data_IF_293858279702
#
_entry.id   IF_293858279702
#
_cell.length_a   1.000
_cell.length_b   1.000
_cell.length_c   1.000
_cell.angle_alpha   90.00
_cell.angle_beta   90.00
_cell.angle_gamma   90.00
#
_symmetry.space_group_name_H-M   'P 1'
#
loop_
_entity.id
_entity.type
_entity.pdbx_description
1 polymer ?
#
# COMPACT_ATOMS: atom_id res chain seq x y z
N UNK A 1 -3.86 -4.22 16.71
CA UNK A 1 -2.59 -3.47 16.04
C UNK A 1 -2.35 -4.70 15.11
N UNK A 2 -1.89 -6.04 15.73
CA UNK A 2 -1.60 -7.00 15.09
C UNK A 2 -3.10 -7.41 14.52
N UNK A 3 -3.81 -7.59 14.45
CA UNK A 3 -5.25 -8.00 13.47
C UNK A 3 -5.60 -7.29 12.66
N UNK A 4 -5.48 -6.07 12.94
CA UNK A 4 -6.05 -5.35 11.61
C UNK A 4 -5.09 -5.34 10.62
N UNK A 5 -3.74 -5.61 11.08
CA UNK A 5 -2.82 -6.22 9.71
C UNK A 5 -2.80 -7.25 8.89
N UNK A 6 -3.16 -8.34 9.99
CA UNK A 6 -3.81 -9.53 9.11
C UNK A 6 -5.62 -9.71 8.51
N UNK A 7 -5.86 -8.69 9.50
CA UNK A 7 -7.12 -8.52 7.80
C UNK A 7 -7.47 -7.93 6.80
N UNK A 8 -6.00 -7.26 6.90
CA UNK A 8 -5.71 -6.52 5.70
C UNK A 8 -4.94 -7.19 4.14
N UNK A 9 -3.88 -7.72 5.26
CA UNK A 9 -4.07 -9.23 4.39
C UNK A 9 -4.79 -10.24 3.61
N UNK A 10 -5.49 -10.47 4.38
CA UNK A 10 -6.37 -11.80 4.32
C UNK A 10 -7.50 -11.08 3.13
N UNK A 11 -7.77 -9.56 2.98
CA UNK A 11 -8.58 -9.17 2.21
C UNK A 11 -7.74 -9.03 0.90
N UNK A 12 -6.61 -9.04 1.21
CA UNK A 12 -5.47 -8.93 -0.01
C UNK A 12 -5.62 -10.46 -0.99
N UNK A 13 -5.39 -11.01 -0.19
CA UNK A 13 -5.24 -12.69 -0.32
C UNK A 13 -6.73 -13.01 -1.37
N UNK A 14 -7.70 -12.80 -1.10
CA UNK A 14 -8.97 -13.07 -1.60
C UNK A 14 -8.77 -12.51 -3.16
N UNK A 15 -7.81 -11.39 -3.62
CA UNK A 15 -7.96 -10.77 -4.73
C UNK A 15 -7.51 -12.06 -5.72
N UNK A 16 -6.65 -12.80 -5.57
CA UNK A 16 -5.85 -13.55 -6.38
C UNK A 16 -6.49 -14.52 -7.39
N UNK A 17 -7.68 -14.72 -7.09
CA UNK A 17 -8.28 -15.57 -8.53
C UNK A 17 -9.14 -15.06 -9.71
N UNK A 18 -8.17 -14.00 -9.90
CA UNK A 18 -8.52 -13.55 -11.55
C UNK A 18 -6.98 -14.12 -12.07
N UNK A 19 -7.61 -13.80 -13.89
CA UNK A 19 -6.67 -14.38 -14.55
C UNK A 19 -5.68 -12.75 -14.32
N UNK A 20 -4.35 -12.65 -15.19
CA UNK A 20 -3.68 -11.78 -14.91
C UNK A 20 -3.55 -11.36 -16.83
N UNK A 21 -4.08 -10.21 -16.96
CA UNK A 21 -3.66 -9.85 -18.59
C UNK A 21 -2.46 -8.84 -18.54
N UNK A 22 -1.68 -8.46 -19.87
CA UNK A 22 -0.97 -7.78 -20.10
C UNK A 22 -1.28 -6.16 -19.39
N UNK A 23 -0.68 -5.88 -18.59
CA UNK A 23 -0.87 -4.09 -18.38
C UNK A 23 -0.44 -3.26 -19.84
N UNK A 24 -1.69 -2.61 -19.79
CA UNK A 24 -0.75 -1.21 -20.64
C UNK A 24 -0.01 -0.54 -19.48
N UNK A 25 0.93 0.18 -20.49
CA UNK A 25 1.97 0.96 -19.45
C UNK A 25 1.86 2.55 -18.89
N UNK A 26 0.62 2.70 -19.36
CA UNK A 26 0.18 4.09 -18.57
C UNK A 26 -0.57 3.61 -17.56
N UNK A 27 -1.16 2.55 -17.21
CA UNK A 27 -2.26 2.04 -16.07
C UNK A 27 -1.02 2.21 -15.13
N UNK A 28 0.18 1.39 -15.21
CA UNK A 28 1.29 1.20 -14.41
C UNK A 28 1.95 2.51 -13.64
N UNK A 29 2.18 3.44 -14.78
CA UNK A 29 2.87 4.74 -14.39
C UNK A 29 2.50 5.48 -13.53
N UNK A 30 0.32 5.02 -13.71
CA UNK A 30 -0.62 5.98 -12.81
C UNK A 30 -0.75 5.19 -11.51
N UNK A 31 -0.41 4.61 -11.42
CA UNK A 31 -1.24 3.59 -10.10
C UNK A 31 0.29 3.70 -9.12
N UNK A 32 1.60 3.44 -9.74
CA UNK A 32 3.17 3.98 -9.26
C UNK A 32 2.72 5.27 -8.81
N UNK A 33 2.68 6.30 -9.26
CA UNK A 33 2.63 7.54 -9.13
C UNK A 33 1.53 7.45 -7.65
N UNK A 34 0.54 7.06 -7.63
CA UNK A 34 -0.56 7.23 -6.73
C UNK A 34 -0.04 6.49 -5.34
N UNK A 35 0.42 5.17 -5.54
CA UNK A 35 1.33 4.63 -4.22
C UNK A 35 2.17 5.28 -3.83
N UNK A 36 3.48 5.94 -4.81
CA UNK A 36 4.62 6.23 -4.55
C UNK A 36 4.51 7.74 -3.38
N UNK A 37 2.86 8.53 -4.27
CA UNK A 37 2.04 9.53 -3.40
C UNK A 37 2.15 8.96 -1.92
N UNK A 38 1.25 7.93 -1.65
CA UNK A 38 0.69 7.31 -0.80
C UNK A 38 2.05 7.00 0.54
N UNK A 39 2.87 6.34 -0.33
CA UNK A 39 3.85 6.02 0.51
C UNK A 39 4.90 7.26 1.76
N UNK A 40 4.92 8.64 0.81
CA UNK A 40 5.24 9.66 1.45
C UNK A 40 4.91 9.75 2.82
N UNK A 41 3.90 9.05 3.20
CA UNK A 41 3.89 9.54 4.40
C UNK A 41 4.78 8.28 5.73
N UNK A 42 5.35 8.18 5.37
CA UNK A 42 6.42 6.87 5.64
C UNK A 42 7.95 7.32 5.73
N UNK A 43 7.86 8.05 4.79
CA UNK A 43 9.48 8.94 4.72
C UNK A 43 9.44 10.05 5.32
N UNK A 44 8.29 10.83 5.23
CA UNK A 44 8.82 12.28 5.79
C UNK A 44 8.11 12.64 7.59
N UNK A 45 8.45 13.41 8.14
CA UNK A 45 8.14 13.47 9.31
C UNK A 45 7.03 14.62 9.32
N UNK A 46 7.26 15.36 7.88
CA UNK A 46 5.78 16.16 7.74
C UNK A 46 4.62 15.28 7.06
N UNK A 47 3.43 15.52 7.43
CA UNK A 47 2.27 14.91 6.90
C UNK A 47 2.45 15.26 5.04
N UNK A 48 1.89 14.50 4.15
CA UNK A 48 1.45 15.06 2.59
C UNK A 48 0.34 15.41 2.97
N UNK A 49 -0.32 16.23 2.06
CA UNK A 49 -1.39 16.87 1.65
C UNK A 49 -2.59 15.95 1.63
N UNK A 50 -3.41 15.33 2.82
CA UNK A 50 -4.51 14.43 2.70
C UNK A 50 -5.28 14.59 0.84
N UNK A 51 -6.09 15.84 0.56
CA UNK A 51 -6.82 16.13 0.00
C UNK A 51 -6.23 15.72 -1.51
N UNK A 52 -4.80 15.53 -1.61
CA UNK A 52 -4.40 15.68 -2.86
C UNK A 52 -4.57 13.65 -2.54
N UNK A 53 -4.05 13.25 -1.84
CA UNK A 53 -4.04 11.62 -1.64
C UNK A 53 -5.13 10.61 -1.68
N UNK A 54 -6.60 11.88 -1.55
CA UNK A 54 -7.51 11.34 -1.20
C UNK A 54 -8.34 11.39 -2.47
N UNK A 55 -8.19 12.23 -3.36
CA UNK A 55 -8.22 12.59 -4.86
C UNK A 55 -8.18 10.58 -5.40
N UNK A 56 -6.96 9.99 -5.26
CA UNK A 56 -6.75 8.79 -5.63
C UNK A 56 -7.43 7.30 -4.92
N UNK A 57 -8.29 7.68 -3.24
CA UNK A 57 -8.54 6.69 -2.76
C UNK A 57 -9.54 6.62 -3.40
N UNK A 58 -10.37 4.90 -3.23
CA UNK A 58 -12.04 4.73 -4.09
C UNK A 58 -12.43 5.28 -2.74
N UNK A 59 -14.03 5.12 -3.09
CA UNK A 59 -15.03 5.60 -1.85
C UNK A 59 -15.10 4.98 -0.88
N UNK A 60 -14.86 3.91 -0.52
CA UNK A 60 -14.64 2.91 0.28
C UNK A 60 -13.67 3.03 1.38
N UNK A 61 -12.24 3.55 0.77
CA UNK A 61 -11.08 3.79 1.54
C UNK A 61 -11.15 4.86 1.82
N UNK A 62 -11.76 5.91 1.22
CA UNK A 62 -11.82 7.13 2.29
C UNK A 62 -12.66 7.61 2.90
N UNK A 63 -13.95 6.41 3.60
CA UNK A 63 -14.62 6.39 4.58
C UNK A 63 -13.28 5.22 5.77
N UNK A 64 -12.81 4.45 5.29
CA UNK A 64 -12.30 3.77 6.28
C UNK A 64 -10.68 4.32 6.86
N UNK A 65 -10.29 5.34 5.60
CA UNK A 65 -9.03 6.13 6.28
C UNK A 65 -9.09 7.73 5.55
N UNK A 66 -9.78 8.16 6.38
CA UNK A 66 -10.17 9.69 6.81
C UNK A 66 -8.55 10.36 6.79
N UNK A 67 -9.05 11.37 7.13
CA UNK A 67 -7.73 12.35 7.40
C UNK A 67 -6.90 12.26 8.52
N UNK A 68 -7.79 12.62 9.49
CA UNK A 68 -7.35 11.73 10.97
C UNK A 68 -6.51 10.31 10.74
N UNK A 69 -7.34 9.38 10.58
CA UNK A 69 -6.75 7.88 10.41
C UNK A 69 -5.37 7.73 9.71
N UNK A 70 -5.75 8.83 8.22
CA UNK A 70 -4.05 8.69 7.77
C UNK A 70 -3.38 9.40 8.02
N UNK A 71 -3.74 10.45 9.25
CA UNK A 71 -2.02 10.82 10.10
C UNK A 71 -1.78 9.68 11.22
N UNK A 72 -2.92 8.91 11.92
CA UNK A 72 -2.73 7.85 13.23
C UNK A 72 -2.09 6.80 12.01
N UNK A 73 -2.10 6.44 10.59
CA UNK A 73 -1.58 5.16 10.41
C UNK A 73 0.05 5.24 10.44
N UNK A 74 0.35 7.00 10.08
CA UNK A 74 1.57 7.49 9.95
C UNK A 74 2.40 7.21 11.34
N UNK A 75 1.91 7.32 12.44
CA UNK A 75 2.20 7.40 13.60
C UNK A 75 2.89 6.02 14.03
N UNK A 76 1.35 5.04 13.73
CA UNK A 76 1.59 3.40 14.10
C UNK A 76 2.50 3.00 13.17
N UNK A 77 2.76 3.15 12.08
CA UNK A 77 4.00 2.18 11.09
C UNK A 77 5.59 2.89 11.74
N UNK A 78 5.30 4.52 12.33
CA UNK A 78 6.87 4.56 12.88
C UNK A 78 6.99 4.37 13.75
N UNK A 79 5.52 4.20 14.97
CA UNK A 79 6.31 3.11 16.27
C UNK A 79 6.09 2.15 15.89
N UNK A 80 5.73 1.15 15.34
CA UNK A 80 6.34 -0.65 14.54
C UNK A 80 7.29 -0.44 13.64
N UNK A 81 7.91 -0.07 12.93
CA UNK A 81 8.69 -0.19 11.66
C UNK A 81 9.87 0.80 11.68
N UNK A 82 9.26 1.90 12.06
CA UNK A 82 10.29 3.17 12.11
C UNK A 82 9.90 3.92 10.49
N UNK A 83 10.99 4.99 10.47
CA UNK A 83 10.98 5.39 8.92
C UNK A 83 11.49 4.60 7.79
N UNK A 84 10.60 4.40 6.72
CA UNK A 84 10.97 3.98 5.37
C UNK A 84 11.66 4.81 5.12
N UNK A 85 13.26 3.70 4.66
CA UNK A 85 14.12 3.91 4.03
C UNK A 85 14.72 4.13 2.95
N UNK A 86 14.16 2.91 1.97
CA UNK A 86 14.48 2.26 1.03
C UNK A 86 12.66 2.00 0.66
N UNK A 87 12.46 2.11 -1.02
CA UNK A 87 11.08 1.27 -1.55
C UNK A 87 11.84 1.21 -3.03
N UNK A 88 11.72 0.00 -3.42
CA UNK A 88 11.58 -0.49 -4.73
C UNK A 88 10.46 -1.19 -5.03
N UNK A 89 10.23 -1.14 -6.34
CA UNK A 89 8.91 -1.62 -7.58
C UNK A 89 9.82 -3.14 -7.22
N UNK A 90 8.68 -3.91 -7.38
CA UNK A 90 8.76 -5.06 -6.91
C UNK A 90 7.71 -5.80 -8.30
N UNK A 91 6.50 -4.94 -8.22
CA UNK A 91 5.44 -6.06 -9.07
C UNK A 91 3.98 -5.60 -9.23
N UNK A 92 3.45 -5.73 -10.88
CA UNK A 92 2.40 -5.35 -10.82
C UNK A 92 1.37 -6.74 -11.55
N UNK A 93 0.65 -6.56 -10.92
CA UNK A 93 -0.52 -7.78 -11.39
C UNK A 93 -1.53 -7.31 -11.56
N UNK A 94 -2.24 -7.60 -12.61
CA UNK A 94 -3.74 -7.14 -13.44
C UNK A 94 -4.76 -8.68 -12.75
N UNK A 95 -5.71 -7.89 -12.30
CA UNK A 95 -6.79 -9.13 -12.33
C UNK A 95 -8.28 -8.60 -13.04
N UNK A 96 -9.28 -9.54 -12.42
CA UNK A 96 -10.39 -8.69 -13.15
C UNK A 96 -11.49 -8.19 -12.26
N UNK A 97 -10.84 -7.70 -11.01
CA UNK A 97 -11.39 -6.73 -9.93
C UNK A 97 -10.88 -5.26 -10.28
N UNK A 98 -9.21 -5.45 -10.35
CA UNK A 98 -8.27 -4.75 -10.49
C UNK A 98 -7.09 -4.58 -10.80
N UNK A 99 -6.06 -3.68 -10.45
CA UNK A 99 -4.64 -4.26 -10.16
C UNK A 99 -4.49 -3.95 -8.68
N UNK A 100 -2.68 -4.84 -9.00
CA UNK A 100 -1.97 -4.87 -7.67
C UNK A 100 -0.53 -4.93 -7.53
N UNK A 101 0.11 -3.06 -7.48
CA UNK A 101 1.24 -2.81 -7.65
C UNK A 101 1.81 -3.20 -6.10
N UNK A 102 2.91 -3.44 -5.84
CA UNK A 102 4.44 -4.27 -4.77
C UNK A 102 5.42 -4.07 -4.68
N UNK A 103 5.57 -3.33 -3.58
CA UNK A 103 7.03 -2.84 -3.30
C UNK A 103 7.87 -3.20 -2.35
N UNK A 104 9.26 -3.69 -2.74
CA UNK A 104 9.54 -3.83 -1.53
C UNK A 104 10.62 -2.95 -0.94
N UNK A 105 10.16 -2.66 0.72
CA UNK A 105 10.81 -1.75 1.03
C UNK A 105 11.37 -1.93 2.75
N UNK A 106 12.54 -1.14 3.34
CA UNK A 106 13.03 -1.39 4.32
C UNK A 106 12.53 -0.29 4.97
N UNK A 107 12.56 -0.07 6.77
CA UNK A 107 11.95 0.45 7.50
C UNK A 107 13.47 0.48 8.43
N UNK A 108 13.94 1.30 9.30
CA UNK A 108 14.20 1.34 10.40
C UNK A 108 14.61 0.41 11.10
N UNK A 109 12.86 -0.22 11.49
CA UNK A 109 13.00 -1.25 12.74
C UNK A 109 12.45 -2.35 12.14
N UNK A 110 12.41 -2.85 10.82
CA UNK A 110 11.88 -3.75 10.18
C UNK A 110 12.75 -3.79 8.26
N UNK A 111 14.10 -4.28 8.53
CA UNK A 111 14.42 -4.32 7.41
C UNK A 111 14.10 -5.06 5.99
N UNK A 112 13.27 -5.68 6.00
CA UNK A 112 13.07 -6.26 4.91
C UNK A 112 11.11 -6.28 5.29
N UNK A 113 10.19 -5.83 3.98
CA UNK A 113 9.20 -5.67 3.95
C UNK A 113 8.24 -5.50 2.56
N UNK A 114 6.97 -6.11 2.68
CA UNK A 114 6.48 -5.42 1.38
C UNK A 114 5.20 -4.81 1.67
N UNK A 115 5.17 -3.68 0.58
CA UNK A 115 4.25 -2.66 0.64
C UNK A 115 3.01 -3.10 -0.28
N UNK A 116 2.17 -3.51 -0.04
CA UNK A 116 1.13 -4.17 -1.41
C UNK A 116 -0.04 -3.01 -1.40
N UNK A 117 -0.44 -2.47 -2.41
CA UNK A 117 -1.70 -1.57 -2.85
C UNK A 117 -2.36 -2.43 -4.03
N UNK A 118 -3.61 -2.23 -3.65
CA UNK A 118 -5.07 -2.55 -4.40
C UNK A 118 -5.42 -1.83 -5.26
N UNK A 119 -5.68 -1.72 -6.26
CA UNK A 119 -6.33 -0.85 -7.08
C UNK A 119 -7.75 -1.34 -8.11
N UNK A 120 -8.87 -0.23 -7.76
CA UNK A 120 -10.13 -0.80 -8.51
C UNK A 120 -10.28 -0.54 -9.94
N UNK A 121 -11.11 -1.08 -10.37
CA UNK A 121 -11.42 -0.99 -11.99
C UNK A 121 -11.21 0.48 -12.65
N UNK A 122 -11.30 1.50 -11.69
CA UNK A 122 -11.31 2.91 -12.04
C UNK A 122 -10.10 3.55 -11.74
N UNK A 123 -8.62 2.60 -11.13
CA UNK A 123 -7.65 3.00 -10.95
C UNK A 123 -7.58 4.10 -9.71
N UNK A 124 -8.68 3.72 -8.96
CA UNK A 124 -8.43 3.98 -7.26
C UNK A 124 -8.24 3.14 -6.29
N UNK A 125 -6.86 3.62 -5.22
CA UNK A 125 -6.54 2.50 -4.44
C UNK A 125 -7.54 2.29 -3.38
N UNK A 126 -8.44 0.92 -3.78
CA UNK A 126 -9.11 0.65 -2.44
C UNK A 126 -8.43 -0.11 -1.23
N UNK A 127 -7.31 -0.72 -1.30
CA UNK A 127 -6.06 -0.89 0.10
C UNK A 127 -5.22 -1.18 -0.02
N UNK A 128 -4.57 -1.44 1.07
CA UNK A 128 -3.17 -1.50 0.77
C UNK A 128 -2.52 -2.58 2.13
N UNK A 129 -1.77 -2.83 2.43
CA UNK A 129 -1.64 -3.97 3.10
C UNK A 129 0.41 -3.68 3.61
N UNK A 130 0.99 -3.81 4.58
CA UNK A 130 2.35 -3.62 4.85
C UNK A 130 2.77 -5.41 5.57
N UNK A 131 3.56 -5.99 4.41
CA UNK A 131 3.74 -7.35 5.19
C UNK A 131 4.88 -7.24 5.77
N UNK A 132 5.65 -7.46 6.50
CA UNK A 132 6.55 -7.67 6.92
C UNK A 132 7.25 -9.57 6.75
N UNK A 133 8.56 -9.10 6.47
CA UNK A 133 9.08 -10.81 6.00
C UNK A 133 9.82 -11.53 7.17
N UNK A 134 9.78 -12.01 7.51
CA UNK A 134 10.37 -13.34 8.83
C UNK A 134 11.37 -13.86 8.43
N UNK A 135 12.36 -13.58 8.80
CA UNK A 135 13.52 -14.82 8.33
C UNK A 135 12.36 -16.43 9.26
N UNK A 136 12.37 -17.03 8.65
CA UNK A 136 12.27 -18.60 8.94
C UNK A 136 13.11 -18.68 10.05
N UNK A 137 13.23 -18.65 10.96
CA UNK A 137 14.38 -19.20 11.72
C UNK A 137 14.24 -20.67 12.11
N UNK A 138 14.64 -21.61 11.94
CA UNK A 138 15.14 -23.29 11.70
C UNK A 138 14.81 -23.37 13.37
#
# INVERSE_FOLDING_TARGET
MKKILVVLVMGLIMMFNGLCFAADGNDLNKEQKIAEDFMQVFWQEQLPNYSKISENLSGKLKIDLNEKQYIDLQKNVKDKFGILKEAKFYSFQRFDQGDRVSYLVSFDKQPISTIIFAFDKNQKLENYAIVPLQKKTK
#
